data_IF_506126184844
#
_entry.id   IF_506126184844
#
_cell.length_a   1.000
_cell.length_b   1.000
_cell.length_c   1.000
_cell.angle_alpha   90.00
_cell.angle_beta   90.00
_cell.angle_gamma   90.00
#
_symmetry.space_group_name_H-M   'P 1'
#
loop_
_entity.id
_entity.type
_entity.pdbx_description
1 polymer ?
#
# COMPACT_ATOMS: atom_id res chain seq x y z
N UNK A 1 -20.90 -16.82 -26.72
CA UNK A 1 -22.29 -16.45 -26.35
C UNK A 1 -22.53 -16.46 -25.23
N UNK A 2 -22.25 -17.23 -23.96
CA UNK A 2 -22.33 -17.13 -22.55
C UNK A 2 -22.13 -16.00 -22.08
N UNK A 3 -20.89 -15.54 -22.51
CA UNK A 3 -20.19 -14.50 -21.72
C UNK A 3 -20.39 -13.09 -22.80
N UNK A 4 -20.78 -13.29 -24.19
CA UNK A 4 -21.41 -12.26 -24.76
C UNK A 4 -22.95 -11.30 -24.10
N UNK A 5 -23.59 -12.93 -23.94
CA UNK A 5 -24.95 -12.49 -22.94
C UNK A 5 -24.74 -11.78 -21.78
N UNK A 6 -23.78 -12.00 -20.73
CA UNK A 6 -23.30 -11.49 -19.53
C UNK A 6 -22.50 -10.36 -19.75
N UNK A 7 -21.95 -9.98 -20.70
CA UNK A 7 -21.17 -8.87 -20.86
C UNK A 7 -22.55 -7.57 -21.63
N UNK A 8 -23.21 -7.98 -22.49
CA UNK A 8 -24.08 -7.06 -22.95
C UNK A 8 -25.46 -6.95 -22.10
N UNK A 9 -25.51 -7.81 -20.84
CA UNK A 9 -26.28 -7.20 -19.42
C UNK A 9 -25.73 -6.16 -18.69
N UNK A 10 -23.90 -5.83 -18.81
CA UNK A 10 -23.81 -4.97 -17.77
C UNK A 10 -23.41 -3.68 -18.54
N UNK A 11 -22.71 -4.03 -19.72
CA UNK A 11 -22.92 -2.47 -20.67
C UNK A 11 -23.69 -2.45 -21.26
N UNK A 12 -24.90 -2.95 -21.64
CA UNK A 12 -26.13 -2.85 -22.28
C UNK A 12 -26.74 -1.42 -22.11
N UNK A 13 -26.94 -0.96 -21.10
CA UNK A 13 -27.76 -0.12 -19.73
C UNK A 13 -26.69 0.77 -19.13
N UNK A 14 -25.59 1.64 -19.68
CA UNK A 14 -24.71 2.82 -18.99
C UNK A 14 -25.44 4.10 -18.96
N UNK A 15 -25.46 4.67 -17.51
CA UNK A 15 -25.86 6.20 -17.46
C UNK A 15 -25.33 6.82 -18.38
N UNK A 16 -23.77 6.78 -18.93
CA UNK A 16 -23.06 7.84 -19.59
C UNK A 16 -22.01 6.86 -20.29
N UNK A 17 -21.92 7.38 -21.90
CA UNK A 17 -21.04 7.25 -22.44
C UNK A 17 -19.84 6.93 -21.99
N UNK A 18 -18.96 5.84 -22.57
CA UNK A 18 -17.74 5.56 -21.96
C UNK A 18 -16.88 5.42 -22.77
N UNK A 19 -15.88 6.68 -23.07
CA UNK A 19 -14.55 6.52 -24.00
C UNK A 19 -13.32 5.58 -24.12
N UNK A 20 -12.91 4.41 -24.47
CA UNK A 20 -11.96 3.70 -24.28
C UNK A 20 -10.83 4.03 -25.52
N UNK A 21 -9.57 4.50 -24.97
CA UNK A 21 -8.41 4.68 -25.42
C UNK A 21 -7.73 3.50 -25.80
N UNK A 22 -7.36 3.26 -26.87
CA UNK A 22 -6.32 1.90 -27.35
C UNK A 22 -5.10 2.36 -27.82
N UNK A 23 -4.16 1.81 -27.28
CA UNK A 23 -2.49 2.24 -27.22
C UNK A 23 -2.10 1.14 -27.97
N UNK A 24 -1.19 1.38 -29.10
CA UNK A 24 -0.28 0.68 -29.59
C UNK A 24 -0.92 -0.87 -30.36
N UNK A 25 -2.20 -1.10 -29.91
CA UNK A 25 -1.94 -2.85 -30.13
C UNK A 25 -3.34 -3.14 -30.69
N UNK A 26 -3.22 -4.19 -31.92
CA UNK A 26 -4.10 -4.34 -32.67
C UNK A 26 -5.50 -5.31 -32.09
N UNK A 27 -4.50 -6.24 -31.01
CA UNK A 27 -5.84 -7.22 -30.57
C UNK A 27 -6.52 -6.82 -29.77
N UNK A 28 -6.01 -5.97 -28.55
CA UNK A 28 -6.70 -5.13 -28.02
C UNK A 28 -7.93 -4.27 -28.68
N UNK A 29 -7.37 -3.25 -29.87
CA UNK A 29 -8.74 -3.06 -30.69
C UNK A 29 -9.54 -3.96 -31.33
N UNK A 30 -9.17 -4.92 -31.51
CA UNK A 30 -10.15 -6.49 -32.07
C UNK A 30 -11.09 -6.41 -30.85
N UNK A 31 -10.60 -6.29 -29.55
CA UNK A 31 -11.06 -7.28 -28.48
C UNK A 31 -12.61 -5.61 -28.29
N UNK A 32 -11.94 -4.11 -28.13
CA UNK A 32 -12.65 -2.85 -27.88
C UNK A 32 -13.73 -2.87 -28.89
N UNK A 33 -13.48 -3.22 -30.46
CA UNK A 33 -14.54 -2.87 -31.31
C UNK A 33 -15.21 -3.93 -31.28
N UNK A 34 -15.35 -5.37 -30.79
CA UNK A 34 -16.58 -6.04 -30.41
C UNK A 34 -17.11 -5.72 -29.57
N UNK A 35 -16.64 -5.38 -28.15
CA UNK A 35 -17.20 -4.57 -27.18
C UNK A 35 -18.67 -3.44 -27.29
N UNK A 36 -18.00 -2.28 -28.27
CA UNK A 36 -18.35 -1.24 -29.20
C UNK A 36 -19.81 -2.20 -29.84
N UNK A 37 -19.74 -3.08 -30.75
CA UNK A 37 -20.89 -3.81 -31.56
C UNK A 37 -21.65 -3.99 -30.24
N UNK A 38 -21.50 -4.47 -28.64
CA UNK A 38 -22.65 -4.78 -27.99
C UNK A 38 -23.50 -3.76 -26.93
N UNK A 39 -22.95 -2.29 -27.39
CA UNK A 39 -23.56 -1.35 -26.40
C UNK A 39 -22.99 -0.01 -27.07
N UNK A 40 -24.00 0.68 -27.41
CA UNK A 40 -24.17 2.51 -28.07
C UNK A 40 -23.45 3.35 -27.11
N UNK A 41 -23.13 2.57 -26.00
CA UNK A 41 -22.42 3.78 -24.62
C UNK A 41 -20.91 3.32 -24.81
N UNK A 42 -20.16 2.91 -25.81
CA UNK A 42 -18.93 2.44 -25.39
C UNK A 42 -18.27 3.53 -27.05
N UNK A 43 -17.79 4.40 -26.38
CA UNK A 43 -17.00 4.84 -27.62
C UNK A 43 -15.53 4.09 -27.79
N UNK A 44 -14.67 4.58 -28.71
CA UNK A 44 -13.19 4.15 -28.74
C UNK A 44 -12.80 4.75 -29.47
N UNK A 45 -11.23 4.97 -29.55
CA UNK A 45 -10.37 5.61 -30.83
C UNK A 45 -9.04 4.62 -30.30
N UNK A 46 -8.54 4.81 -31.78
CA UNK A 46 -7.18 3.95 -31.59
C UNK A 46 -5.87 4.84 -31.73
N UNK A 47 -4.70 5.04 -31.02
CA UNK A 47 -3.51 5.48 -30.50
C UNK A 47 -2.28 4.83 -31.53
N UNK A 48 -1.51 5.38 -32.40
CA UNK A 48 -0.99 4.43 -32.78
C UNK A 48 0.61 4.49 -31.80
N UNK A 49 0.78 5.50 -30.85
CA UNK A 49 1.60 5.48 -29.80
C UNK A 49 1.15 4.67 -28.37
N UNK A 50 2.19 4.06 -27.85
CA UNK A 50 2.08 3.89 -26.12
C UNK A 50 1.98 4.71 -25.43
N UNK A 51 1.31 4.44 -24.41
CA UNK A 51 0.58 5.10 -23.58
C UNK A 51 2.13 5.92 -23.06
N UNK A 52 2.01 6.83 -22.67
CA UNK A 52 3.38 8.00 -22.02
C UNK A 52 3.55 7.18 -21.21
N UNK A 53 3.37 7.31 -20.06
CA UNK A 53 3.81 7.12 -18.82
C UNK A 53 4.58 5.85 -18.61
N UNK A 54 3.74 4.78 -19.13
CA UNK A 54 4.43 3.15 -18.90
C UNK A 54 4.98 2.89 -19.95
N UNK A 55 5.16 3.64 -21.54
CA UNK A 55 5.67 3.16 -22.66
C UNK A 55 5.22 1.54 -22.62
N UNK A 56 3.95 1.70 -22.75
CA UNK A 56 3.38 0.13 -23.19
C UNK A 56 1.87 0.30 -23.80
N UNK A 57 2.00 -0.55 -24.53
CA UNK A 57 0.22 -0.61 -25.12
C UNK A 57 -0.13 -0.77 -23.89
N UNK A 58 -2.03 -0.70 -24.58
CA UNK A 58 -2.70 -0.54 -23.01
C UNK A 58 -4.06 -0.08 -23.72
N UNK A 59 -5.66 -0.34 -22.83
CA UNK A 59 -7.05 -0.18 -23.20
C UNK A 59 -7.12 1.26 -21.95
N UNK A 60 -7.02 2.53 -21.95
CA UNK A 60 -7.49 3.29 -21.46
C UNK A 60 -9.31 3.39 -21.30
N UNK A 61 -9.69 3.23 -19.64
CA UNK A 61 -10.94 4.00 -19.70
C UNK A 61 -11.31 5.40 -19.86
N UNK A 62 -10.85 6.31 -20.35
CA UNK A 62 -10.79 7.57 -20.78
C UNK A 62 -11.42 8.92 -19.72
N UNK A 63 -12.39 7.78 -19.22
CA UNK A 63 -13.42 9.33 -18.75
C UNK A 63 -13.07 8.81 -17.18
N UNK A 64 -12.02 8.14 -16.64
CA UNK A 64 -11.52 7.96 -15.44
C UNK A 64 -9.91 7.64 -15.42
N UNK A 65 -9.58 7.57 -16.23
CA UNK A 65 -7.93 7.21 -16.18
C UNK A 65 -7.15 5.96 -15.56
N UNK A 66 -8.22 4.67 -15.89
CA UNK A 66 -7.94 3.41 -15.17
C UNK A 66 -6.98 2.97 -17.01
N UNK A 67 -6.15 2.30 -17.00
CA UNK A 67 -5.58 1.46 -17.73
C UNK A 67 -4.80 0.15 -17.65
N UNK A 68 -5.53 -1.11 -18.45
CA UNK A 68 -5.37 -2.40 -18.87
C UNK A 68 -4.43 -2.34 -19.53
N UNK A 69 -3.23 -2.89 -19.07
CA UNK A 69 -1.96 -3.03 -19.89
C UNK A 69 -1.76 -4.75 -20.43
N UNK A 70 -3.18 -5.22 -21.15
CA UNK A 70 -3.43 -7.07 -21.47
C UNK A 70 -4.62 -6.70 -22.03
N UNK A 71 -5.03 -7.79 -22.77
CA UNK A 71 -6.39 -8.19 -23.31
C UNK A 71 -7.77 -8.64 -22.13
N UNK A 72 -8.22 -8.36 -21.81
CA UNK A 72 -8.99 -8.31 -20.38
C UNK A 72 -9.70 -9.68 -20.56
N UNK A 73 -9.37 -10.81 -20.38
CA UNK A 73 -10.07 -12.22 -20.44
C UNK A 73 -10.30 -12.73 -18.73
N UNK A 74 -11.35 -13.64 -18.81
CA UNK A 74 -11.69 -14.55 -17.73
C UNK A 74 -12.20 -13.59 -16.27
N UNK A 75 -11.28 -13.33 -15.23
CA UNK A 75 -11.53 -12.60 -13.62
C UNK A 75 -11.00 -11.19 -14.59
N UNK A 76 -9.93 -10.99 -15.22
CA UNK A 76 -9.66 -9.23 -16.08
C UNK A 76 -10.89 -9.07 -16.42
N UNK A 77 -11.51 -9.63 -17.44
CA UNK A 77 -12.89 -9.19 -17.93
C UNK A 77 -14.06 -9.00 -17.28
N UNK A 78 -13.88 -9.36 -15.86
CA UNK A 78 -15.19 -9.15 -14.95
C UNK A 78 -14.88 -7.40 -13.94
N UNK A 79 -13.43 -7.53 -13.87
CA UNK A 79 -12.89 -5.99 -13.48
C UNK A 79 -13.20 -5.38 -14.36
N UNK A 80 -12.81 -5.26 -15.85
CA UNK A 80 -12.57 -4.45 -16.81
C UNK A 80 -14.52 -4.14 -16.78
N UNK A 81 -15.18 -4.76 -17.25
CA UNK A 81 -16.71 -4.44 -17.43
C UNK A 81 -17.21 -3.58 -15.98
N UNK A 82 -16.78 -3.96 -14.48
CA UNK A 82 -16.79 -3.15 -13.02
C UNK A 82 -16.92 -2.41 -13.70
N UNK A 83 -15.00 -1.81 -13.64
CA UNK A 83 -14.85 -0.51 -14.42
C UNK A 83 -15.12 0.11 -15.43
N UNK A 84 -15.44 -0.31 -16.50
CA UNK A 84 -16.91 0.69 -16.91
C UNK A 84 -17.85 1.13 -16.72
N UNK A 85 -18.26 0.23 -15.91
CA UNK A 85 -20.09 0.42 -15.09
C UNK A 85 -19.69 1.83 -14.25
N UNK A 86 -18.40 1.56 -12.89
CA UNK A 86 -17.87 2.80 -12.33
C UNK A 86 -17.81 3.92 -13.38
N UNK A 87 -17.21 3.76 -14.31
CA UNK A 87 -16.49 5.13 -15.19
C UNK A 87 -17.57 5.74 -15.63
N UNK A 88 -18.83 5.37 -16.07
CA UNK A 88 -20.17 5.97 -16.69
C UNK A 88 -21.20 6.39 -15.06
N UNK A 89 -20.79 5.96 -14.10
CA UNK A 89 -21.88 6.40 -12.85
C UNK A 89 -21.11 8.01 -12.35
N UNK A 90 -19.65 7.65 -12.70
CA UNK A 90 -18.82 8.65 -12.40
C UNK A 90 -18.97 9.74 -13.07
N UNK A 91 -18.82 11.36 -12.25
CA UNK A 91 -18.84 12.91 -12.75
C UNK A 91 -17.83 13.34 -13.33
N UNK A 92 -17.12 12.46 -13.31
CA UNK A 92 -15.24 12.92 -14.60
C UNK A 92 -15.05 13.66 -13.71
N UNK A 93 -13.42 13.05 -13.67
CA UNK A 93 -12.18 14.43 -13.71
C UNK A 93 -11.12 13.35 -12.71
N UNK A 94 -10.03 13.41 -13.77
CA UNK A 94 -8.83 12.67 -12.77
C UNK A 94 -8.74 14.28 -12.80
N UNK A 95 -8.07 14.20 -10.75
CA UNK A 95 -8.01 15.53 -10.22
C UNK A 95 -6.38 15.23 -9.33
N UNK A 96 -6.24 14.00 -8.90
CA UNK A 96 -5.11 13.46 -8.66
C UNK A 96 -3.97 13.79 -9.39
N UNK A 97 -2.67 13.30 -8.54
CA UNK A 97 -1.06 13.90 -9.37
C UNK A 97 -0.43 12.06 -8.61
N UNK A 98 -0.95 11.48 -8.24
CA UNK A 98 -0.18 9.73 -7.62
C UNK A 98 -1.10 9.26 -8.79
N UNK A 99 -0.14 7.79 -9.19
CA UNK A 99 -0.24 6.95 -10.59
C UNK A 99 -0.32 5.47 -9.14
N UNK A 100 -0.93 5.26 -9.51
CA UNK A 100 -0.86 3.72 -9.16
C UNK A 100 -0.29 2.73 -9.76
N UNK A 101 -0.02 1.75 -9.64
CA UNK A 101 0.36 0.58 -10.39
C UNK A 101 0.17 -0.81 -10.10
N UNK A 102 -0.39 -1.59 -10.46
CA UNK A 102 -0.73 -2.92 -10.37
C UNK A 102 -0.18 -3.90 -11.05
N UNK A 103 0.51 -4.91 -11.11
CA UNK A 103 1.31 -6.23 -11.48
C UNK A 103 0.28 -7.62 -10.58
N UNK A 104 -0.76 -8.00 -11.97
CA UNK A 104 -1.28 -9.31 -11.88
C UNK A 104 -0.85 -9.86 -12.71
N UNK A 105 -1.70 -11.68 -13.25
CA UNK A 105 -1.06 -12.54 -14.15
C UNK A 105 -2.48 -12.69 -14.53
N UNK A 106 -2.53 -13.72 -15.60
CA UNK A 106 -3.77 -14.01 -16.06
C UNK A 106 -4.01 -15.34 -14.53
N UNK A 107 -5.52 -15.52 -14.76
CA UNK A 107 -6.24 -16.68 -13.79
C UNK A 107 -5.97 -16.73 -12.26
N UNK A 108 -5.45 -15.38 -11.81
CA UNK A 108 -4.92 -14.94 -10.57
C UNK A 108 -6.46 -14.76 -10.16
N UNK A 109 -7.21 -15.11 -9.04
CA UNK A 109 -8.28 -15.29 -8.28
C UNK A 109 -8.14 -13.98 -7.31
N UNK A 110 -7.23 -13.91 -6.99
CA UNK A 110 -6.54 -12.42 -5.54
C UNK A 110 -6.90 -11.24 -6.43
N UNK A 111 -6.03 -11.54 -7.77
CA UNK A 111 -5.32 -10.29 -8.17
C UNK A 111 -6.88 -9.46 -8.73
N UNK A 112 -8.19 -10.31 -8.93
CA UNK A 112 -9.70 -9.63 -9.19
C UNK A 112 -9.61 -8.69 -7.94
N UNK A 113 -9.88 -9.01 -7.05
CA UNK A 113 -10.23 -8.83 -5.81
C UNK A 113 -9.42 -7.45 -5.75
N UNK A 114 -8.00 -7.47 -5.61
CA UNK A 114 -6.94 -5.88 -5.18
C UNK A 114 -7.49 -5.13 -6.45
N UNK A 115 -7.44 -5.43 -8.12
CA UNK A 115 -7.88 -4.73 -9.28
C UNK A 115 -9.26 -3.99 -8.95
N UNK A 116 -10.30 -4.46 -8.57
CA UNK A 116 -11.42 -4.01 -8.15
C UNK A 116 -11.41 -3.44 -6.81
N UNK A 117 -10.57 -2.95 -5.86
CA UNK A 117 -10.47 -2.55 -4.68
C UNK A 117 -9.93 -1.02 -5.60
N UNK A 118 -8.71 -1.61 -5.83
CA UNK A 118 -7.84 -0.12 -6.47
C UNK A 118 -8.59 0.05 -7.29
N UNK A 119 -9.08 0.18 -8.38
CA UNK A 119 -9.86 0.65 -8.99
C UNK A 119 -10.99 1.88 -8.50
N UNK A 120 -12.05 1.33 -7.52
CA UNK A 120 -12.73 1.65 -6.79
C UNK A 120 -12.38 3.22 -6.37
N UNK A 121 -11.14 2.85 -5.71
CA UNK A 121 -10.77 4.02 -4.76
C UNK A 121 -9.95 4.96 -5.80
N UNK A 122 -9.54 4.78 -6.77
CA UNK A 122 -9.03 5.63 -7.90
C UNK A 122 -10.03 6.35 -8.32
N UNK A 123 -10.89 5.76 -8.57
CA UNK A 123 -12.12 6.50 -9.71
C UNK A 123 -12.50 7.35 -8.56
N UNK A 124 -13.30 6.99 -7.23
CA UNK A 124 -13.93 7.91 -6.64
C UNK A 124 -12.78 9.22 -5.36
N UNK A 125 -11.18 9.06 -6.20
CA UNK A 125 -10.14 9.77 -5.52
C UNK A 125 -10.14 10.61 -6.80
N UNK A 126 -10.27 10.35 -8.32
CA UNK A 126 -9.51 10.72 -9.38
C UNK A 126 -7.97 10.80 -9.73
N UNK A 127 -7.69 9.58 -9.43
CA UNK A 127 -6.56 8.95 -9.20
C UNK A 127 -6.12 8.22 -10.48
N UNK A 128 -4.76 8.03 -11.21
CA UNK A 128 -4.76 6.77 -12.41
C UNK A 128 -4.33 5.56 -11.79
N UNK A 129 -5.22 4.83 -12.45
CA UNK A 129 -4.57 3.30 -12.30
C UNK A 129 -3.40 2.57 -13.45
N UNK A 130 -2.71 1.98 -13.48
CA UNK A 130 -2.10 1.00 -14.09
C UNK A 130 -2.00 -0.26 -14.00
N UNK A 131 -2.77 -1.41 -14.41
CA UNK A 131 -3.07 -2.52 -14.70
C UNK A 131 -2.12 -3.22 -15.33
N UNK A 132 -1.14 -4.14 -15.24
CA UNK A 132 0.02 -4.81 -15.85
C UNK A 132 0.16 -6.13 -15.73
N UNK A 133 -0.02 -6.78 -16.72
CA UNK A 133 0.23 -8.72 -16.81
C UNK A 133 1.81 -8.99 -17.05
N UNK A 134 1.87 -9.54 -15.35
CA UNK A 134 3.40 -9.74 -15.66
C UNK A 134 3.95 -10.62 -16.53
N UNK A 135 2.99 -11.37 -17.28
CA UNK A 135 3.23 -12.61 -18.26
C UNK A 135 3.34 -12.21 -20.01
N UNK A 136 2.89 -10.64 -20.11
CA UNK A 136 2.81 -10.00 -21.17
C UNK A 136 3.91 -8.58 -21.36
N UNK A 137 4.61 -8.60 -20.17
CA UNK A 137 5.51 -7.95 -19.44
C UNK A 137 6.70 -8.19 -18.67
N UNK A 138 7.58 -9.36 -18.83
CA UNK A 138 8.19 -9.80 -17.89
C UNK A 138 9.79 -8.47 -17.70
N UNK A 139 9.66 -8.12 -18.37
CA UNK A 139 10.94 -6.46 -18.53
C UNK A 139 10.67 -5.88 -17.38
N UNK A 140 9.61 -5.63 -17.57
CA UNK A 140 8.93 -4.28 -16.34
C UNK A 140 8.59 -4.94 -15.05
N UNK A 141 8.04 -6.17 -14.75
CA UNK A 141 8.02 -6.84 -13.91
C UNK A 141 9.04 -7.60 -13.24
N UNK A 142 10.21 -7.51 -14.02
CA UNK A 142 11.77 -7.74 -13.14
C UNK A 142 12.06 -6.61 -12.98
N UNK A 143 12.10 -5.23 -13.57
CA UNK A 143 12.42 -3.92 -13.13
C UNK A 143 11.76 -2.94 -12.09
N UNK A 144 10.70 -4.10 -11.61
CA UNK A 144 9.70 -3.61 -10.21
C UNK A 144 10.21 -4.41 -9.17
N UNK A 145 11.47 -5.44 -9.61
CA UNK A 145 11.55 -6.23 -8.63
C UNK A 145 9.94 -7.49 -8.16
N UNK A 146 9.33 -7.61 -9.53
CA UNK A 146 7.97 -8.42 -8.65
C UNK A 146 8.37 -9.46 -8.72
N UNK A 147 8.11 -10.29 -7.95
CA UNK A 147 8.24 -11.99 -7.00
C UNK A 147 6.81 -12.62 -7.20
N UNK A 148 5.90 -11.57 -6.88
CA UNK A 148 4.61 -11.90 -6.53
C UNK A 148 3.22 -11.20 -7.19
N UNK A 149 2.16 -11.98 -7.46
CA UNK A 149 0.93 -10.99 -7.77
C UNK A 149 -0.04 -11.24 -7.06
N UNK A 150 -0.99 -10.57 -6.73
CA UNK A 150 -1.10 -9.29 -7.19
C UNK A 150 -0.38 -8.32 -5.92
N UNK A 151 0.55 -7.30 -7.32
CA UNK A 151 1.57 -6.27 -5.95
C UNK A 151 1.10 -4.76 -6.55
N UNK A 152 0.96 -4.03 -5.60
CA UNK A 152 0.41 -3.08 -5.82
C UNK A 152 1.32 -1.82 -5.20
N UNK A 153 1.68 -1.24 -5.92
CA UNK A 153 2.46 0.45 -5.98
C UNK A 153 1.56 1.73 -5.89
N UNK A 154 1.65 2.93 -4.46
CA UNK A 154 0.90 3.48 -4.93
C UNK A 154 2.10 4.55 -4.09
N UNK A 155 2.35 5.67 -5.23
CA UNK A 155 3.72 6.33 -3.74
C UNK A 155 4.52 5.58 -3.69
N UNK A 156 4.88 6.08 -2.18
CA UNK A 156 5.70 5.37 -1.10
C UNK A 156 4.99 3.71 -0.16
N UNK A 157 3.81 3.51 -0.72
CA UNK A 157 2.54 2.05 -0.37
C UNK A 157 3.00 1.53 -1.21
N UNK A 158 3.42 -0.17 -0.80
CA UNK A 158 3.85 -1.02 -1.68
C UNK A 158 3.05 -2.28 -0.66
N UNK A 159 1.68 -3.00 -1.57
CA UNK A 159 0.56 -3.85 -1.19
C UNK A 159 0.93 -5.17 -1.76
N UNK A 160 1.49 -6.44 -1.41
CA UNK A 160 1.36 -7.13 -1.46
C UNK A 160 0.44 -8.83 -1.25
N UNK A 161 -0.53 -8.55 -0.50
CA UNK A 161 -1.27 -9.36 -0.15
C UNK A 161 -2.35 -8.38 -0.42
N UNK A 162 -3.74 -9.53 0.15
CA UNK A 162 -4.98 -8.58 0.04
C UNK A 162 -5.36 -7.62 1.09
N UNK A 163 -5.93 -6.86 0.66
CA UNK A 163 -6.99 -5.28 1.36
C UNK A 163 -8.18 -5.21 1.07
N UNK A 164 -8.88 -4.44 2.09
CA UNK A 164 -10.15 -3.65 1.42
C UNK A 164 -10.09 -2.68 0.76
N UNK A 165 -11.11 -2.23 0.36
CA UNK A 165 -11.42 -0.68 -0.72
C UNK A 165 -11.71 0.05 0.60
N UNK A 166 -12.28 -0.16 1.69
CA UNK A 166 -11.87 0.93 3.04
C UNK A 166 -10.70 1.49 3.20
N UNK A 167 -9.69 -0.02 3.74
CA UNK A 167 -8.71 0.47 4.02
C UNK A 167 -7.57 0.99 3.01
N UNK A 168 -7.33 0.70 1.81
CA UNK A 168 -6.75 0.92 0.87
C UNK A 168 -7.37 2.28 0.83
N UNK A 169 -8.33 2.95 1.01
CA UNK A 169 -8.89 4.21 0.41
C UNK A 169 -8.11 5.44 2.03
N UNK A 170 -8.15 4.62 2.98
CA UNK A 170 -8.20 5.42 4.00
C UNK A 170 -6.26 5.57 3.85
N UNK A 171 -5.42 4.66 3.65
CA UNK A 171 -4.12 4.73 3.34
C UNK A 171 -3.65 5.53 2.44
N UNK A 172 -4.29 5.95 0.99
CA UNK A 172 -4.14 6.45 -0.26
C UNK A 172 -4.18 8.01 0.35
N UNK A 173 -5.67 8.69 0.92
CA UNK A 173 -5.45 9.75 1.26
C UNK A 173 -4.44 10.15 2.34
N UNK A 174 -4.23 9.00 3.82
CA UNK A 174 -2.94 9.94 3.99
C UNK A 174 -1.80 10.00 3.76
N UNK A 175 -1.48 9.12 2.64
CA UNK A 175 -0.56 9.03 1.57
C UNK A 175 -0.01 10.64 0.79
N UNK A 176 -1.47 11.18 0.41
CA UNK A 176 -1.56 11.88 -0.43
C UNK A 176 -1.69 13.21 0.78
N UNK A 177 -1.67 13.41 1.98
CA UNK A 177 -1.35 14.15 2.71
C UNK A 177 0.36 14.30 3.28
N UNK A 178 0.85 12.79 3.10
CA UNK A 178 2.34 12.88 3.73
C UNK A 178 1.98 11.95 5.08
N UNK A 179 1.01 11.40 4.99
CA UNK A 179 0.90 10.98 6.77
C UNK A 179 0.66 9.06 6.19
N UNK A 180 1.39 8.49 6.97
CA UNK A 180 1.36 7.19 6.89
C UNK A 180 0.90 6.28 8.10
N UNK A 181 0.87 6.80 9.08
CA UNK A 181 0.37 6.22 10.57
C UNK A 181 -0.34 4.61 10.04
N UNK A 182 -1.74 5.03 9.94
CA UNK A 182 -2.25 3.93 9.59
C UNK A 182 -1.75 2.75 8.82
N UNK A 183 -1.01 3.15 7.35
CA UNK A 183 -0.53 1.84 6.67
C UNK A 183 0.77 1.32 7.13
N UNK A 184 1.36 2.13 8.50
CA UNK A 184 2.26 1.43 9.26
C UNK A 184 1.83 0.19 9.96
N UNK A 185 0.95 1.47 10.39
CA UNK A 185 0.15 0.77 12.14
C UNK A 185 0.00 -1.26 11.41
N UNK A 186 -0.62 -1.13 9.76
CA UNK A 186 -1.46 -2.17 9.37
C UNK A 186 -0.33 -3.33 8.79
N UNK A 187 0.98 -2.56 8.40
CA UNK A 187 2.46 -3.18 8.02
C UNK A 187 2.80 -3.87 9.70
N UNK A 188 3.00 -3.46 10.52
CA UNK A 188 3.62 -3.64 11.82
C UNK A 188 2.86 -4.66 12.14
N UNK A 189 1.01 -4.93 12.40
CA UNK A 189 0.66 -5.76 12.68
C UNK A 189 0.28 -7.14 12.07
N UNK A 190 0.85 -7.35 10.80
CA UNK A 190 0.99 -7.86 9.61
C UNK A 190 2.09 -8.79 9.79
N UNK A 191 3.17 -7.92 10.77
CA UNK A 191 5.01 -8.29 10.66
C UNK A 191 5.85 -8.08 9.71
N UNK A 192 5.09 -6.65 8.60
CA UNK A 192 5.99 -6.78 7.24
C UNK A 192 6.83 -5.78 7.67
N UNK A 193 7.99 -5.30 7.69
CA UNK A 193 8.59 -4.10 8.17
C UNK A 193 10.03 -3.74 7.26
N UNK A 194 10.10 -4.50 6.33
CA UNK A 194 11.19 -4.52 5.68
C UNK A 194 11.29 -3.32 5.18
N UNK A 195 10.07 -2.45 4.36
CA UNK A 195 10.04 -1.36 3.50
C UNK A 195 10.04 -0.09 4.61
N UNK A 196 9.67 0.03 5.82
CA UNK A 196 8.94 0.74 6.67
C UNK A 196 9.53 1.86 7.07
N UNK A 197 10.98 1.30 6.93
CA UNK A 197 12.43 2.61 7.38
C UNK A 197 12.26 3.92 6.67
N UNK A 198 11.53 3.70 5.36
CA UNK A 198 11.73 5.43 4.48
C UNK A 198 10.27 5.72 4.53
N UNK A 199 9.56 5.22 5.34
CA UNK A 199 8.22 5.87 5.50
C UNK A 199 8.16 6.69 7.34
N UNK A 200 8.69 6.83 7.67
CA UNK A 200 8.85 7.00 9.65
C UNK A 200 10.29 8.12 9.10
N UNK A 201 9.57 9.37 9.30
CA UNK A 201 10.38 10.81 8.85
C UNK A 201 10.48 11.52 10.53
N UNK A 202 9.31 10.58 11.46
CA UNK A 202 9.60 11.15 12.75
C UNK A 202 9.80 10.34 13.89
N UNK A 203 10.17 10.78 15.17
CA UNK A 203 10.01 10.05 16.57
C UNK A 203 8.78 10.05 17.09
N UNK A 204 8.00 10.81 17.04
CA UNK A 204 7.01 10.55 17.34
C UNK A 204 5.90 9.74 16.89
N UNK A 205 6.12 9.58 15.53
CA UNK A 205 5.50 8.17 14.97
C UNK A 205 5.35 7.07 15.63
N UNK A 206 7.14 6.98 15.95
CA UNK A 206 7.45 5.41 16.82
C UNK A 206 6.98 5.57 17.67
N UNK A 207 6.96 6.28 18.75
CA UNK A 207 6.38 6.60 19.81
C UNK A 207 5.05 6.29 20.10
N UNK A 208 4.46 6.60 19.08
CA UNK A 208 2.56 6.80 19.12
C UNK A 208 2.41 4.96 18.24
N UNK A 209 3.44 4.33 17.84
CA UNK A 209 3.08 3.23 17.30
C UNK A 209 3.24 2.36 18.34
N UNK A 210 4.46 2.53 19.47
CA UNK A 210 5.00 1.52 20.92
C UNK A 210 3.56 2.05 21.64
N UNK A 211 3.09 2.53 21.51
CA UNK A 211 1.97 3.40 22.70
C UNK A 211 0.60 2.60 22.17
N UNK A 212 0.43 1.95 20.60
CA UNK A 212 -0.71 1.70 20.24
C UNK A 212 -1.71 0.55 20.73
N UNK A 213 -2.67 0.76 21.00
CA UNK A 213 -3.34 -0.22 22.17
C UNK A 213 -3.42 -1.67 21.26
N UNK A 214 -3.25 -1.79 20.10
CA UNK A 214 -3.27 -3.50 19.68
C UNK A 214 -1.96 -4.04 19.87
N UNK A 215 -1.15 -5.13 20.56
CA UNK A 215 -0.19 -5.34 20.99
C UNK A 215 0.20 -5.59 19.70
N UNK A 216 0.14 -6.35 18.83
CA UNK A 216 0.58 -6.62 17.51
C UNK A 216 1.57 -4.88 17.00
N UNK A 217 0.11 -4.41 16.81
CA UNK A 217 1.23 -2.86 16.18
C UNK A 217 2.43 -3.31 17.20
N UNK A 218 2.26 -2.59 18.66
CA UNK A 218 3.49 -2.30 19.19
C UNK A 218 4.46 -3.40 19.33
N UNK A 219 4.31 -4.60 19.08
CA UNK A 219 5.64 -5.49 18.85
C UNK A 219 6.42 -5.06 17.41
N UNK A 220 5.46 -4.81 16.58
CA UNK A 220 5.81 -4.85 14.89
C UNK A 220 7.04 -3.37 15.44
N UNK A 221 6.04 -1.73 16.26
CA UNK A 221 6.86 -0.90 16.23
C UNK A 221 8.23 -1.04 17.28
N UNK A 222 8.45 -2.02 18.33
CA UNK A 222 9.51 -2.37 19.13
C UNK A 222 10.59 -2.87 17.72
N UNK A 223 10.20 -4.17 17.08
CA UNK A 223 10.87 -4.88 16.00
C UNK A 223 11.54 -3.96 14.63
N UNK A 224 10.73 -2.82 14.17
CA UNK A 224 11.30 -1.92 13.60
C UNK A 224 12.01 -1.13 13.62
N UNK A 225 11.80 -0.37 15.01
CA UNK A 225 13.07 0.62 15.92
C UNK A 225 14.08 -0.59 16.67
N UNK A 226 14.65 -1.53 16.32
CA UNK A 226 15.66 -2.18 16.57
C UNK A 226 16.58 -2.76 15.61
N UNK A 227 15.75 -2.79 14.37
CA UNK A 227 15.81 -3.25 13.14
C UNK A 227 16.42 -1.71 12.72
N UNK A 228 16.01 -0.47 12.62
CA UNK A 228 16.41 0.95 12.00
C UNK A 228 17.67 1.03 13.31
N UNK A 229 17.71 0.51 14.22
CA UNK A 229 19.24 0.68 15.27
C UNK A 229 20.28 -0.19 15.13
N UNK A 230 19.85 -1.40 14.73
CA UNK A 230 21.11 -2.25 13.98
C UNK A 230 21.55 -1.68 12.72
N UNK A 231 20.90 -1.04 11.89
CA UNK A 231 21.58 -0.20 10.52
C UNK A 231 22.42 0.92 10.89
N UNK A 232 21.94 1.48 12.01
CA UNK A 232 22.60 2.67 12.14
C UNK A 232 21.95 4.23 11.50
N UNK A 233 20.20 3.75 12.33
CA UNK A 233 19.69 4.74 11.32
C UNK A 233 19.59 5.73 12.33
N UNK A 234 19.40 7.20 12.08
CA UNK A 234 19.73 8.19 12.91
C UNK A 234 18.49 8.70 13.99
N UNK A 235 16.97 8.07 13.31
CA UNK A 235 15.92 8.44 14.13
C UNK A 235 15.94 7.73 15.27
N UNK A 236 16.46 6.31 15.05
CA UNK A 236 16.56 5.20 16.32
C UNK A 236 17.07 5.72 17.27
N UNK A 237 18.02 6.64 17.66
CA UNK A 237 18.70 7.41 18.94
C UNK A 237 18.34 8.59 19.01
N UNK A 238 17.42 9.18 18.14
CA UNK A 238 16.21 10.26 18.47
C UNK A 238 15.13 9.89 19.03
N UNK A 239 14.57 8.75 19.01
CA UNK A 239 13.47 8.69 19.49
C UNK A 239 13.45 8.27 20.99
N UNK A 240 14.84 7.99 21.86
CA UNK A 240 14.96 8.22 23.10
C UNK A 240 14.34 8.95 23.83
N UNK A 241 13.96 10.00 23.94
CA UNK A 241 13.40 11.25 24.17
C UNK A 241 12.18 10.96 24.06
N UNK A 242 11.85 10.71 22.74
CA UNK A 242 10.11 9.69 22.81
C UNK A 242 9.54 9.11 24.01
N UNK A 243 10.36 8.04 23.48
CA UNK A 243 10.37 6.79 24.33
C UNK A 243 10.59 6.84 25.74
N UNK A 244 10.91 7.69 26.32
CA UNK A 244 11.56 8.02 27.93
C UNK A 244 10.00 8.54 28.15
N UNK A 245 9.32 9.29 27.73
CA UNK A 245 8.36 10.01 27.77
C UNK A 245 6.59 8.59 27.81
N UNK A 246 7.11 7.41 27.21
CA UNK A 246 6.29 6.23 27.79
C UNK A 246 7.22 5.63 28.79
N UNK A 247 7.50 5.72 29.59
CA UNK A 247 7.92 5.35 30.82
C UNK A 247 6.31 5.60 32.01
N UNK A 248 5.93 6.82 31.28
CA UNK A 248 5.12 7.66 32.68
C UNK A 248 3.62 7.01 32.34
N UNK A 249 3.39 6.06 31.19
CA UNK A 249 2.02 5.60 30.21
C UNK A 249 1.38 4.89 31.66
N UNK A 250 -0.06 5.15 31.87
CA UNK A 250 -0.72 4.62 32.76
C UNK A 250 -1.04 2.70 32.11
N UNK A 251 -0.76 2.37 31.44
CA UNK A 251 -0.91 0.66 30.97
C UNK A 251 0.84 0.53 30.67
N UNK A 252 1.21 -0.43 32.42
CA UNK A 252 2.60 -1.02 32.51
C UNK A 252 3.00 -1.50 31.74
N UNK A 253 2.22 -2.26 30.68
CA UNK A 253 2.86 -3.03 29.48
C UNK A 253 3.97 -1.99 28.41
N UNK A 254 3.19 -0.52 28.35
CA UNK A 254 3.57 0.05 27.15
C UNK A 254 5.07 0.53 28.14
N UNK A 255 4.95 0.59 28.88
CA UNK A 255 6.23 1.05 30.26
C UNK A 255 7.41 0.11 30.13
N UNK A 256 6.83 -1.17 29.99
CA UNK A 256 7.53 -2.67 29.91
C UNK A 256 8.18 -2.17 28.37
N UNK A 257 7.07 -2.31 27.40
CA UNK A 257 8.03 -2.14 26.05
C UNK A 257 8.74 -0.87 26.07
N UNK A 258 8.84 0.17 26.43
CA UNK A 258 9.62 1.13 26.71
C UNK A 258 10.79 0.98 27.33
N UNK A 259 10.95 0.46 28.07
CA UNK A 259 11.90 0.57 28.81
C UNK A 259 13.08 -0.76 28.57
N UNK A 260 12.27 -2.04 27.55
CA UNK A 260 13.56 -2.66 26.74
C UNK A 260 13.88 -1.85 25.57
N UNK A 261 13.07 -1.18 24.97
CA UNK A 261 13.62 -0.47 23.49
C UNK A 261 14.47 0.61 23.96
N UNK A 262 14.46 1.56 25.33
CA UNK A 262 15.67 1.99 25.86
C UNK A 262 16.99 1.28 25.88
N UNK A 263 16.38 0.05 26.37
CA UNK A 263 18.20 -0.97 26.47
C UNK A 263 18.92 -1.31 25.11
N UNK A 264 17.68 -1.10 24.38
CA UNK A 264 18.07 -1.81 23.30
C UNK A 264 18.51 -0.07 22.60
N UNK A 265 17.98 0.82 22.16
CA UNK A 265 18.50 2.54 22.01
C UNK A 265 19.14 2.97 22.11
N UNK A 266 19.15 2.90 24.09
CA UNK A 266 19.53 4.02 24.64
C UNK A 266 21.17 3.29 24.61
N UNK A 267 21.45 4.97 25.44
CA UNK A 267 23.12 4.81 25.59
C UNK A 267 23.20 5.26 27.43
N UNK A 268 24.43 5.70 27.76
CA UNK A 268 24.97 5.96 29.39
C UNK A 268 24.19 7.15 30.04
N UNK A 269 23.41 7.81 28.84
CA UNK A 269 22.49 8.93 29.46
C UNK A 269 21.32 8.56 29.66
N UNK A 270 20.81 7.40 29.34
CA UNK A 270 19.39 6.68 29.86
C UNK A 270 19.71 6.07 31.06
N UNK A 271 21.42 5.48 31.73
CA UNK A 271 21.11 4.61 32.80
C UNK A 271 20.12 5.56 33.88
N UNK A 272 20.38 6.45 34.31
CA UNK A 272 20.05 7.12 35.50
C UNK A 272 18.26 7.27 35.82
N UNK A 273 17.80 7.21 34.41
CA UNK A 273 16.45 6.79 34.16
C UNK A 273 15.73 5.74 34.65
N UNK A 274 16.71 5.08 33.94
CA UNK A 274 16.21 3.32 34.08
C UNK A 274 16.54 2.30 35.33
N UNK A 275 17.85 3.12 36.03
CA UNK A 275 18.02 2.86 37.64
C UNK A 275 16.96 3.23 38.71
N UNK A 276 16.11 4.17 38.00
CA UNK A 276 15.28 4.79 39.10
C UNK A 276 14.02 3.65 39.12
N UNK A 277 13.47 2.83 37.77
CA UNK A 277 13.04 2.40 37.57
C UNK A 277 13.28 0.90 38.53
N UNK A 278 14.29 0.46 38.80
CA UNK A 278 14.55 -1.06 39.34
C UNK A 278 14.19 -1.24 40.78
N UNK A 279 13.07 -0.42 41.29
CA UNK A 279 12.53 -0.98 42.14
C UNK A 279 11.01 -0.93 42.06
N UNK A 280 10.46 -0.50 40.48
CA UNK A 280 9.19 -0.20 40.56
C UNK A 280 8.60 -1.92 39.91
N UNK A 281 7.17 -2.40 40.77
CA UNK A 281 6.93 -3.44 40.96
C UNK A 281 6.49 -4.20 39.30
N UNK A 282 6.25 -3.02 38.42
CA UNK A 282 5.83 -4.24 37.27
C UNK A 282 7.14 -3.70 36.37
N UNK A 283 7.68 -2.96 35.96
CA UNK A 283 8.87 -2.88 35.01
C UNK A 283 10.51 -3.23 35.74
N UNK A 284 10.43 -3.24 36.89
CA UNK A 284 11.94 -3.09 37.31
C UNK A 284 12.85 -4.46 36.94
N UNK A 285 11.92 -5.56 36.83
CA UNK A 285 13.41 -6.26 36.03
C UNK A 285 13.61 -6.72 34.59
N UNK A 286 12.76 -5.37 33.77
CA UNK A 286 12.66 -5.13 32.69
C UNK A 286 13.81 -3.70 32.27
N UNK A 287 13.22 -2.91 33.37
CA UNK A 287 14.83 -1.90 34.00
C UNK A 287 16.15 -2.24 34.04
N UNK A 288 16.05 -3.47 34.54
CA UNK A 288 17.53 -4.26 34.83
C UNK A 288 18.51 -4.63 33.83
N UNK A 289 17.24 -5.64 33.17
CA UNK A 289 17.80 -6.03 31.75
C UNK A 289 18.51 -4.32 30.83
N UNK A 290 17.56 -3.80 30.51
CA UNK A 290 17.76 -2.72 30.02
C UNK A 290 18.77 -1.81 30.11
N UNK A 291 19.76 -1.62 31.77
CA UNK A 291 20.86 -1.44 32.27
C UNK A 291 21.84 -2.33 31.84
N UNK A 292 21.58 -3.89 32.10
CA UNK A 292 22.45 -5.03 31.49
C UNK A 292 23.13 -4.38 29.28
N UNK A 293 21.80 -4.68 29.30
CA UNK A 293 21.97 -4.46 27.87
C UNK A 293 23.03 -3.19 27.73
N UNK A 294 22.94 -1.91 28.10
CA UNK A 294 23.75 -0.57 27.19
C UNK A 294 24.91 -0.60 28.18
N UNK A 295 25.12 -1.34 29.72
CA UNK A 295 26.55 -1.45 30.24
C UNK A 295 27.65 -2.48 29.35
N UNK A 296 26.93 -3.76 28.78
CA UNK A 296 27.71 -4.77 27.75
C UNK A 296 28.13 -3.81 26.48
N UNK A 297 27.36 -2.96 25.86
CA UNK A 297 27.53 -2.30 24.73
C UNK A 297 28.28 -1.44 24.81
N UNK A 298 28.90 -0.77 26.03
CA UNK A 298 30.00 0.27 26.61
C UNK A 298 30.69 -0.04 27.26
N UNK A 299 31.03 -1.01 27.51
CA UNK A 299 32.22 -1.91 28.17
C UNK A 299 32.29 -1.58 29.99
N UNK A 300 31.46 -1.40 30.38
CA UNK A 300 31.03 -0.60 31.49
C UNK A 300 29.95 -1.82 32.84
#
# INVERSE_FOLDING_TARGET
MLQEKTVAKVIGHLPKKVLLKVYSDKGMLEFVKKLATLSDSIEYEFLSEKESTTNLPGIEIANVGIFFHLVPQHSELESFLLTIKLASEAESTTRGSMEIVTFVSSFCQNCRIAVDAVNKVAIKLGLKHHIIDVSQFPDIAEKYGIYGVPTVFAGKIVLRRAFTDQDFETWIRGAMEGDYYEFIAYKLEIGEIEDLGELIDKTETLAELMAHENFFVRLGAMALLERLAKNGAKISREAREEIKRLLKHEDSRIREDAVMMLGIVGDKEDLCVLESLTSDESVGESAKEAIQMIRERYGS
#
